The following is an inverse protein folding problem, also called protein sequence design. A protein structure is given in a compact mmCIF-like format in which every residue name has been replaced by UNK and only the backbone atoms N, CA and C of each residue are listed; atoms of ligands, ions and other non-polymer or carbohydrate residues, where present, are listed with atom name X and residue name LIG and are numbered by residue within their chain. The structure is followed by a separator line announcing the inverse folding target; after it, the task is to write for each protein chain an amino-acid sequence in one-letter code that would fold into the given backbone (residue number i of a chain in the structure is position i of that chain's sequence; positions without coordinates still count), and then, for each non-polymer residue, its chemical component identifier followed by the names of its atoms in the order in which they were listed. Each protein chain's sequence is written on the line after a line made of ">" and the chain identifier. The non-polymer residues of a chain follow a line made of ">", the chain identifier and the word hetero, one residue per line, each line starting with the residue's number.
data_IF_156828031634
#
_entry.id   IF_156828031634
#
_cell.length_a   1.000
_cell.length_b   1.000
_cell.length_c   1.000
_cell.angle_alpha   90.00
_cell.angle_beta   90.00
_cell.angle_gamma   90.00
#
_symmetry.space_group_name_H-M   'P 1'
#
loop_
_entity.id
_entity.type
_entity.pdbx_description
1 polymer ?
#
# COMPACT_ATOMS: atom_id res chain seq x y z
N UNK A 1 -0.28 -17.03 17.16
CA UNK A 1 -0.42 -18.16 16.16
C UNK A 1 -1.64 -18.32 15.53
N UNK A 2 -1.81 -17.29 14.18
CA UNK A 2 -2.73 -17.84 13.10
C UNK A 2 -2.12 -18.67 12.11
N UNK A 3 -2.76 -19.84 11.61
CA UNK A 3 -2.55 -20.52 10.24
C UNK A 3 -2.82 -19.82 8.89
N UNK A 4 -2.23 -19.38 8.10
CA UNK A 4 -2.35 -19.06 7.11
C UNK A 4 -3.40 -20.02 5.95
N UNK A 5 -4.26 -19.93 4.95
CA UNK A 5 -4.87 -20.77 4.57
C UNK A 5 -4.25 -20.86 3.39
N UNK A 6 -4.30 -22.09 2.54
CA UNK A 6 -3.56 -22.67 1.24
C UNK A 6 -3.83 -21.77 0.04
N UNK A 7 -3.23 -21.15 -0.70
CA UNK A 7 -3.09 -20.53 -1.96
C UNK A 7 -3.96 -21.00 -2.92
N UNK A 8 -5.47 -20.52 -3.66
CA UNK A 8 -5.54 -20.40 -4.96
C UNK A 8 -6.76 -19.95 -4.82
N UNK A 9 -6.69 -19.24 -6.69
CA UNK A 9 -7.49 -19.24 -7.91
C UNK A 9 -6.65 -17.58 -8.25
N UNK A 10 -6.85 -17.36 -9.52
CA UNK A 10 -6.44 -16.07 -10.18
C UNK A 10 -7.46 -15.72 -11.23
N UNK A 11 -7.93 -15.22 -10.04
CA UNK A 11 -9.83 -14.30 -10.37
C UNK A 11 -9.66 -12.89 -10.32
N UNK A 12 -9.65 -12.36 -11.24
CA UNK A 12 -10.18 -10.73 -11.42
C UNK A 12 -10.83 -10.50 -10.06
N UNK A 13 -10.34 -9.58 -8.80
CA UNK A 13 -11.06 -9.72 -7.82
C UNK A 13 -12.01 -8.38 -7.88
N UNK A 14 -13.09 -8.45 -8.02
CA UNK A 14 -14.12 -7.17 -7.63
C UNK A 14 -14.18 -6.59 -6.22
N UNK A 15 -13.80 -5.25 -5.59
CA UNK A 15 -13.77 -4.47 -4.73
C UNK A 15 -14.50 -5.26 -3.65
N UNK A 16 -15.33 -6.60 -3.15
CA UNK A 16 -15.92 -7.20 -2.23
C UNK A 16 -15.75 -5.69 -0.62
N UNK A 17 -16.59 -4.57 -0.56
CA UNK A 17 -16.26 -3.81 0.43
C UNK A 17 -17.39 -4.73 1.38
N UNK A 18 -16.90 -5.27 2.12
CA UNK A 18 -17.14 -6.18 2.89
C UNK A 18 -17.91 -4.75 4.03
N UNK A 19 -19.04 -4.97 4.50
CA UNK A 19 -19.37 -3.88 5.73
C UNK A 19 -18.46 -4.19 6.82
N UNK A 20 -17.44 -3.57 7.20
CA UNK A 20 -16.59 -2.88 8.32
C UNK A 20 -16.78 -2.55 9.45
N UNK A 21 -17.72 -3.25 10.59
CA UNK A 21 -18.61 -2.25 11.59
C UNK A 21 -17.37 -2.48 12.64
N UNK A 22 -17.90 -0.98 13.04
CA UNK A 22 -16.41 -0.55 14.52
C UNK A 22 -16.79 -1.92 15.60
N UNK A 23 -15.57 -2.19 16.02
CA UNK A 23 -14.82 -2.63 16.37
C UNK A 23 -14.04 -4.01 15.97
N UNK A 24 -14.09 -4.70 14.39
CA UNK A 24 -13.04 -5.59 13.68
C UNK A 24 -11.96 -5.37 13.34
N UNK A 25 -10.96 -5.34 14.55
CA UNK A 25 -9.48 -5.25 14.29
C UNK A 25 -9.28 -6.14 12.93
N UNK A 26 -8.52 -5.36 11.86
CA UNK A 26 -7.99 -6.10 10.54
C UNK A 26 -6.99 -7.08 10.93
N UNK A 27 -6.21 -7.30 12.08
CA UNK A 27 -5.35 -8.46 12.02
C UNK A 27 -6.27 -9.53 12.94
N UNK A 28 -7.26 -9.33 13.57
CA UNK A 28 -7.93 -10.55 14.22
C UNK A 28 -8.60 -11.83 13.46
N UNK A 29 -9.10 -10.83 12.51
CA UNK A 29 -10.10 -11.59 11.47
C UNK A 29 -9.35 -12.11 10.27
N UNK A 30 -8.48 -13.18 10.12
CA UNK A 30 -8.17 -14.22 8.99
C UNK A 30 -8.19 -13.77 7.71
N UNK A 31 -9.51 -13.14 7.47
CA UNK A 31 -10.56 -13.16 5.82
C UNK A 31 -9.67 -11.67 5.81
N UNK A 32 -10.06 -10.56 6.63
CA UNK A 32 -9.35 -9.18 6.46
C UNK A 32 -7.85 -8.90 6.75
N UNK A 33 -7.42 -10.22 7.23
CA UNK A 33 -5.88 -9.81 7.62
C UNK A 33 -5.39 -10.13 5.41
N UNK A 34 -5.84 -11.79 5.16
CA UNK A 34 -5.84 -12.10 3.45
C UNK A 34 -5.74 -10.71 2.58
N UNK A 35 -7.19 -9.86 2.73
CA UNK A 35 -7.58 -8.98 2.18
C UNK A 35 -6.77 -7.50 1.80
N UNK A 36 -6.06 -7.25 3.20
CA UNK A 36 -4.87 -6.32 3.02
C UNK A 36 -3.68 -6.53 2.98
N UNK A 37 -3.31 -7.97 2.93
CA UNK A 37 -2.42 -8.83 2.63
C UNK A 37 -2.11 -8.65 0.69
N UNK A 38 -3.22 -9.64 0.47
CA UNK A 38 -3.48 -8.97 -1.33
C UNK A 38 -3.64 -7.76 -1.55
N UNK A 39 -3.60 -6.49 -1.33
CA UNK A 39 -3.85 -5.28 -1.83
C UNK A 39 -5.43 -4.51 -1.87
N UNK A 40 -6.28 -5.70 -1.88
CA UNK A 40 -7.66 -5.09 -1.43
C UNK A 40 -7.51 -4.01 -0.70
N UNK A 41 -6.93 -3.77 0.46
CA UNK A 41 -7.21 -2.98 1.53
C UNK A 41 -6.26 -1.65 1.13
N UNK A 42 -6.72 -0.67 0.88
CA UNK A 42 -5.69 0.59 0.68
C UNK A 42 -4.91 1.06 2.36
N UNK A 43 -3.66 0.58 2.28
CA UNK A 43 -2.80 0.85 3.24
C UNK A 43 -2.68 2.05 4.46
N UNK A 44 -3.66 3.30 3.44
CA UNK A 44 -3.84 4.53 4.05
C UNK A 44 -5.35 4.18 4.98
N UNK A 45 -6.10 3.81 4.32
CA UNK A 45 -7.29 3.40 4.93
C UNK A 45 -7.17 2.78 6.08
N UNK A 46 -6.13 1.65 5.64
CA UNK A 46 -6.04 0.85 7.11
C UNK A 46 -5.34 1.76 8.12
N UNK A 47 -4.82 2.32 8.17
CA UNK A 47 -3.98 3.74 9.12
C UNK A 47 -5.09 4.73 9.93
N UNK A 48 -5.62 4.92 8.30
CA UNK A 48 -6.98 6.48 9.01
C UNK A 48 -7.65 5.48 9.98
N UNK A 49 -8.32 4.23 9.66
CA UNK A 49 -8.85 3.38 10.66
C UNK A 49 -8.74 3.40 12.10
N UNK A 50 -7.23 2.84 12.54
CA UNK A 50 -6.35 2.73 13.76
C UNK A 50 -6.28 4.37 14.16
N UNK A 51 -6.03 5.80 13.65
CA UNK A 51 -5.70 6.34 14.09
C UNK A 51 -6.60 7.49 14.58
N UNK A 52 -7.38 7.77 13.78
CA UNK A 52 -8.82 8.74 13.74
C UNK A 52 -9.85 8.13 14.43
N UNK A 53 -10.80 9.00 15.32
CA UNK A 53 -11.99 8.53 15.38
C UNK A 53 -12.46 8.25 14.21
N UNK A 54 -13.96 7.46 14.51
CA UNK A 54 -15.03 6.82 13.82
C UNK A 54 -15.81 8.86 13.14
N UNK A 55 -15.94 9.42 13.83
CA UNK A 55 -16.36 10.66 13.06
C UNK A 55 -15.59 11.38 12.20
N UNK A 56 -14.14 11.46 11.96
CA UNK A 56 -13.64 12.19 11.42
C UNK A 56 -13.28 11.31 10.11
N UNK A 57 -13.20 9.81 10.33
CA UNK A 57 -13.60 8.47 8.50
C UNK A 57 -14.31 9.23 8.11
N UNK A 58 -15.49 9.33 9.23
CA UNK A 58 -16.74 8.88 8.23
C UNK A 58 -17.09 10.80 7.72
N UNK A 59 -16.57 11.58 8.39
CA UNK A 59 -16.43 13.05 7.50
C UNK A 59 -15.61 12.80 6.33
N UNK A 60 -14.47 12.63 6.35
CA UNK A 60 -13.79 12.30 5.29
C UNK A 60 -14.40 11.73 3.91
N UNK A 61 -14.71 10.70 4.49
CA UNK A 61 -15.39 9.67 3.48
C UNK A 61 -16.61 10.48 2.93
N UNK A 62 -17.21 11.03 3.46
CA UNK A 62 -18.53 11.88 3.40
C UNK A 62 -18.24 13.12 2.32
N UNK A 63 -16.74 13.59 2.63
CA UNK A 63 -16.70 14.82 2.12
C UNK A 63 -15.54 14.32 0.81
N UNK A 64 -15.08 12.87 0.61
CA UNK A 64 -14.94 12.28 -0.50
C UNK A 64 -15.76 12.13 -1.50
N UNK A 65 -17.11 11.64 -1.11
CA UNK A 65 -18.01 11.30 -1.69
C UNK A 65 -18.79 12.81 -2.33
N UNK A 66 -18.92 13.29 -1.65
CA UNK A 66 -19.27 14.81 -2.04
C UNK A 66 -18.16 15.21 -3.08
N UNK A 67 -17.07 15.32 -2.94
CA UNK A 67 -15.94 16.49 -3.72
C UNK A 67 -16.35 15.10 -5.42
N UNK A 68 -16.42 14.08 -5.11
CA UNK A 68 -16.45 13.01 -6.05
C UNK A 68 -17.26 13.27 -6.85
N UNK A 69 -18.34 13.55 -6.49
CA UNK A 69 -19.79 13.65 -6.23
C UNK A 69 -20.27 15.21 -7.41
N UNK A 70 -19.05 15.87 -6.87
CA UNK A 70 -19.26 17.54 -6.91
C UNK A 70 -18.57 16.89 -9.01
N UNK A 71 -17.28 16.36 -8.49
CA UNK A 71 -16.38 16.30 -9.64
C UNK A 71 -17.25 15.80 -11.16
N UNK A 72 -17.77 14.70 -10.44
CA UNK A 72 -18.26 13.76 -11.62
C UNK A 72 -19.99 14.23 -12.16
N UNK A 73 -20.33 15.35 -11.12
CA UNK A 73 -21.73 16.51 -11.94
C UNK A 73 -20.91 17.37 -12.71
N UNK A 74 -20.10 18.12 -12.45
CA UNK A 74 -19.03 19.40 -13.19
C UNK A 74 -19.35 18.31 -14.34
N UNK A 75 -18.60 17.25 -14.92
CA UNK A 75 -18.26 16.83 -15.92
C UNK A 75 -19.31 15.98 -16.69
N UNK A 76 -20.61 15.42 -15.92
CA UNK A 76 -22.06 15.14 -16.63
C UNK A 76 -22.57 16.99 -17.11
N UNK A 77 -22.60 17.86 -16.10
CA UNK A 77 -23.14 18.92 -16.78
C UNK A 77 -22.47 19.73 -17.77
N UNK A 78 -20.98 19.60 -18.01
CA UNK A 78 -20.59 20.47 -19.19
C UNK A 78 -20.91 19.18 -20.41
N UNK A 79 -20.91 18.28 -20.22
CA UNK A 79 -21.33 17.23 -21.72
C UNK A 79 -23.05 17.31 -21.70
N UNK A 80 -23.73 17.39 -20.72
CA UNK A 80 -25.31 17.77 -21.33
C UNK A 80 -25.41 19.21 -21.88
N UNK A 81 -24.61 20.27 -21.73
CA UNK A 81 -24.54 21.63 -21.68
C UNK A 81 -24.08 21.72 -23.35
N UNK A 82 -23.08 20.62 -23.85
CA UNK A 82 -22.76 20.81 -24.60
C UNK A 82 -23.24 19.97 -25.72
N UNK A 83 -24.21 18.91 -25.19
CA UNK A 83 -24.98 17.89 -26.24
C UNK A 83 -26.28 18.79 -26.54
N UNK A 84 -26.75 19.18 -25.74
CA UNK A 84 -27.86 20.46 -25.60
C UNK A 84 -27.72 21.56 -26.63
N UNK A 85 -26.33 22.56 -26.60
CA UNK A 85 -25.70 23.17 -27.30
C UNK A 85 -25.79 22.88 -29.03
N UNK A 86 -25.49 21.37 -29.01
CA UNK A 86 -25.43 20.82 -30.35
C UNK A 86 -26.54 20.58 -30.73
N UNK A 87 -27.69 20.34 -29.97
CA UNK A 87 -28.75 19.97 -30.94
C UNK A 87 -30.07 21.54 -31.00
N UNK A 88 -29.52 22.42 -30.30
CA UNK A 88 -29.93 23.97 -30.63
C UNK A 88 -29.15 24.31 -32.14
N UNK A 89 -28.58 24.18 -31.98
CA UNK A 89 -27.88 24.46 -33.58
C UNK A 89 -28.37 23.13 -34.79
N UNK A 90 -28.48 21.94 -34.38
CA UNK A 90 -28.88 21.06 -35.35
C UNK A 90 -30.58 21.96 -35.84
N UNK A 91 -31.10 21.99 -34.53
CA UNK A 91 -32.25 22.49 -34.13
C UNK A 91 -32.95 23.55 -35.34
N UNK A 92 -31.95 24.23 -35.30
CA UNK A 92 -31.62 25.90 -35.64
C UNK A 92 -31.54 25.98 -37.36
N UNK A 93 -30.50 24.89 -37.99
CA UNK A 93 -30.39 24.95 -39.24
C UNK A 93 -31.49 24.09 -39.66
N UNK A 94 -32.16 23.31 -39.13
CA UNK A 94 -32.86 22.33 -39.58
C UNK A 94 -34.29 23.85 -40.15
N UNK A 95 -34.62 24.20 -38.90
CA UNK A 95 -36.06 25.37 -39.04
C UNK A 95 -35.59 26.31 -40.32
N UNK A 96 -33.91 26.59 -40.64
CA UNK A 96 -33.74 27.42 -41.43
C UNK A 96 -33.23 26.89 -42.98
N UNK A 97 -33.25 25.10 -43.14
CA UNK A 97 -33.41 24.56 -43.85
C UNK A 97 -34.40 24.26 -44.55
N UNK A 98 -35.47 24.15 -43.41
CA UNK A 98 -36.99 23.86 -44.02
C UNK A 98 -37.94 25.29 -44.37
N UNK A 99 -37.27 26.22 -43.55
CA UNK A 99 -37.51 27.85 -44.80
C UNK A 99 -37.33 28.10 -46.04
N UNK A 100 -35.64 28.02 -46.39
CA UNK A 100 -35.31 28.12 -47.61
C UNK A 100 -35.75 26.76 -48.87
N UNK A 101 -36.55 25.69 -48.23
CA UNK A 101 -36.81 25.20 -49.14
C UNK A 101 -38.54 25.30 -49.67
N UNK A 102 -39.19 25.83 -48.56
CA UNK A 102 -40.49 26.84 -48.61
C UNK A 102 -40.29 27.88 -49.53
N UNK A 103 -39.72 29.19 -49.56
CA UNK A 103 -39.27 29.90 -50.38
C UNK A 103 -38.78 29.20 -51.54
N UNK A 104 -37.65 28.46 -51.78
CA UNK A 104 -37.99 28.12 -53.17
C UNK A 104 -38.60 27.63 -53.93
N UNK A 105 -40.04 27.00 -53.36
CA UNK A 105 -40.48 26.17 -53.62
C UNK A 105 -42.27 27.54 -53.98
N UNK A 106 -42.16 28.45 -53.51
CA UNK A 106 -43.04 29.48 -54.17
C UNK A 106 -42.85 30.11 -54.40
N UNK A 107 -41.37 30.59 -54.77
CA UNK A 107 -40.96 31.07 -56.14
C UNK A 107 -40.68 30.23 -57.43
N UNK A 108 -40.60 29.32 -57.31
CA UNK A 108 -40.58 27.96 -58.12
C UNK A 108 -42.02 28.51 -59.17
N UNK A 109 -43.03 29.08 -57.98
CA UNK A 109 -44.63 28.61 -58.65
C UNK A 109 -44.82 29.78 -59.07
N UNK A 110 -43.95 31.01 -58.17
CA UNK A 110 -44.33 32.60 -58.67
C UNK A 110 -43.51 32.99 -60.02
N UNK A 111 -42.03 32.46 -60.61
CA UNK A 111 -41.90 32.58 -61.87
C UNK A 111 -41.12 34.05 -61.48
N UNK A 112 -40.43 34.98 -60.45
CA UNK A 112 -40.10 35.92 -60.47
C UNK A 112 -38.52 36.11 -60.49
N UNK A 113 -37.99 36.44 -61.25
CA UNK A 113 -36.40 36.12 -61.27
C UNK A 113 -35.27 37.00 -60.53
N UNK A 114 -35.88 38.29 -59.48
CA UNK A 114 -35.46 38.75 -58.69
C UNK A 114 -35.39 38.23 -57.31
N UNK A 115 -36.33 37.28 -57.12
CA UNK A 115 -36.59 36.70 -55.65
C UNK A 115 -35.59 35.49 -55.61
N UNK A 116 -35.81 34.77 -56.44
CA UNK A 116 -34.65 33.79 -57.16
C UNK A 116 -33.18 33.94 -57.04
N UNK A 117 -32.88 35.09 -57.50
CA UNK A 117 -31.45 35.79 -57.05
C UNK A 117 -31.56 36.37 -55.65
N UNK A 118 -32.47 36.44 -54.65
CA UNK A 118 -32.16 36.75 -53.58
C UNK A 118 -32.01 35.45 -52.87
N UNK A 119 -32.83 34.27 -53.02
CA UNK A 119 -32.58 32.85 -52.12
C UNK A 119 -31.27 32.54 -53.03
N UNK A 120 -30.58 32.60 -53.90
CA UNK A 120 -29.30 32.36 -54.28
C UNK A 120 -27.93 32.87 -53.99
N UNK A 121 -27.93 34.08 -53.38
CA UNK A 121 -27.37 34.70 -52.64
C UNK A 121 -27.47 34.71 -51.14
N UNK A 122 -28.73 34.06 -51.02
CA UNK A 122 -28.39 33.62 -49.35
C UNK A 122 -28.44 32.05 -48.82
N UNK A 123 -28.30 31.59 -50.03
CA UNK A 123 -27.61 29.98 -50.09
C UNK A 123 -26.32 30.19 -50.35
N UNK A 124 -25.63 31.20 -51.07
CA UNK A 124 -23.98 31.21 -51.06
C UNK A 124 -23.60 31.83 -49.77
N UNK A 125 -24.43 32.10 -48.49
CA UNK A 125 -23.71 33.04 -47.43
C UNK A 125 -24.32 31.56 -46.54
N UNK A 126 -25.10 30.95 -46.18
CA UNK A 126 -25.39 29.57 -45.65
C UNK A 126 -24.41 28.71 -45.81
N UNK A 127 -23.81 28.78 -47.36
CA UNK A 127 -22.82 27.83 -48.07
C UNK A 127 -21.50 27.90 -47.04
N UNK A 128 -21.03 29.84 -47.45
CA UNK A 128 -20.07 30.03 -46.59
C UNK A 128 -19.81 30.04 -45.25
N UNK A 129 -21.03 29.89 -44.34
CA UNK A 129 -20.95 29.82 -43.32
C UNK A 129 -20.92 27.93 -42.52
N UNK A 130 -21.40 27.36 -43.56
CA UNK A 130 -20.81 25.94 -43.32
C UNK A 130 -19.61 25.72 -43.47
N UNK A 131 -18.82 25.80 -44.11
CA UNK A 131 -17.08 25.56 -44.85
C UNK A 131 -16.73 26.48 -43.57
N UNK A 132 -16.85 27.34 -43.21
CA UNK A 132 -16.19 27.86 -41.90
C UNK A 132 -16.43 27.30 -40.78
N UNK A 133 -17.65 26.81 -40.68
CA UNK A 133 -17.88 26.04 -38.84
C UNK A 133 -17.18 24.37 -39.41
N UNK A 134 -17.20 24.26 -40.62
CA UNK A 134 -16.33 22.55 -40.91
C UNK A 134 -14.51 23.06 -40.41
N UNK A 135 -14.16 23.89 -40.90
CA UNK A 135 -12.86 24.17 -40.27
C UNK A 135 -12.97 24.44 -39.17
N UNK A 136 -13.57 25.10 -38.32
CA UNK A 136 -13.55 25.63 -36.35
C UNK A 136 -13.73 24.15 -35.91
N UNK A 137 -14.75 22.88 -36.97
CA UNK A 137 -14.48 21.68 -36.39
C UNK A 137 -13.70 20.77 -36.27
N UNK A 138 -12.62 20.86 -37.52
CA UNK A 138 -11.70 20.13 -38.00
C UNK A 138 -10.45 20.83 -37.07
N UNK A 139 -10.10 22.12 -36.59
CA UNK A 139 -10.05 22.49 -35.79
C UNK A 139 -10.11 22.12 -33.89
N UNK A 140 -11.24 22.15 -33.69
CA UNK A 140 -11.36 21.36 -32.11
C UNK A 140 -10.90 20.20 -32.08
N UNK A 141 -11.06 19.33 -33.26
CA UNK A 141 -10.68 17.74 -33.45
C UNK A 141 -9.17 17.73 -33.15
N UNK A 142 -8.72 18.89 -33.88
CA UNK A 142 -6.72 18.55 -33.59
C UNK A 142 -6.58 19.17 -32.44
N UNK A 143 -7.43 19.72 -31.52
CA UNK A 143 -6.91 20.11 -29.99
C UNK A 143 -7.61 19.39 -29.11
N UNK A 144 -8.46 18.40 -29.45
CA UNK A 144 -8.35 16.73 -28.89
C UNK A 144 -8.16 15.97 -29.02
N UNK A 145 -7.07 15.79 -30.08
CA UNK A 145 -6.32 15.11 -30.42
C UNK A 145 -4.83 15.15 -29.58
N UNK A 146 -4.51 16.14 -29.67
CA UNK A 146 -3.45 17.11 -28.52
C UNK A 146 -3.42 16.64 -27.46
N UNK A 147 -4.80 17.29 -26.79
CA UNK A 147 -4.98 16.68 -25.34
C UNK A 147 -5.12 15.92 -24.94
N UNK A 148 -5.55 14.62 -25.89
CA UNK A 148 -5.48 12.63 -25.56
C UNK A 148 -4.07 12.69 -25.80
N UNK A 149 -3.56 13.28 -26.31
CA UNK A 149 -2.19 12.93 -26.47
C UNK A 149 -1.23 13.00 -25.17
N UNK A 150 -1.36 13.92 -24.76
CA UNK A 150 -0.99 14.54 -23.19
C UNK A 150 -1.54 13.80 -21.92
N UNK A 151 -2.97 13.62 -22.38
CA UNK A 151 -3.16 12.54 -21.29
C UNK A 151 -3.06 11.25 -20.97
N UNK A 152 -2.76 10.32 -22.37
CA UNK A 152 -2.04 9.46 -22.56
C UNK A 152 -0.41 9.23 -22.20
N UNK A 153 -0.14 10.70 -22.12
CA UNK A 153 1.80 10.62 -21.75
C UNK A 153 1.46 10.42 -19.93
N UNK A 154 0.56 11.36 -19.63
CA UNK A 154 0.57 11.69 -17.94
C UNK A 154 -0.04 10.09 -17.28
N UNK A 155 -0.92 9.37 -17.95
CA UNK A 155 -0.92 8.00 -17.89
C UNK A 155 -0.01 7.04 -17.49
N UNK A 156 1.18 7.31 -18.80
CA UNK A 156 1.94 6.52 -18.72
C UNK A 156 3.13 6.72 -17.83
N UNK A 157 2.99 8.02 -17.21
CA UNK A 157 4.23 8.41 -16.13
C UNK A 157 3.49 8.07 -14.65
N UNK A 158 2.29 8.21 -14.60
CA UNK A 158 1.52 7.51 -13.48
C UNK A 158 1.60 6.16 -13.11
N UNK A 159 1.87 5.33 -14.05
CA UNK A 159 1.74 3.69 -14.45
C UNK A 159 3.43 3.58 -14.01
N UNK A 160 4.17 4.62 -14.40
CA UNK A 160 5.78 4.37 -14.43
C UNK A 160 5.71 4.58 -12.40
N UNK A 161 5.55 5.49 -12.33
CA UNK A 161 5.51 5.81 -10.75
C UNK A 161 4.63 4.72 -9.93
N UNK A 162 4.09 3.94 -10.17
CA UNK A 162 3.57 3.45 -9.29
C UNK A 162 3.87 1.85 -9.42
N UNK A 163 4.48 1.52 -10.34
CA UNK A 163 5.58 0.65 -10.51
C UNK A 163 6.98 0.73 -9.47
N UNK A 164 7.33 2.36 -9.29
CA UNK A 164 8.25 2.06 -8.56
C UNK A 164 8.13 2.22 -7.05
N UNK A 165 6.91 2.65 -6.90
CA UNK A 165 6.21 2.22 -5.76
C UNK A 165 5.76 1.29 -4.99
N UNK A 166 5.81 0.06 -6.30
CA UNK A 166 5.11 -1.27 -5.53
C UNK A 166 6.84 -1.62 -5.36
N UNK A 167 8.19 -1.56 -6.21
CA UNK A 167 9.41 -1.91 -6.04
C UNK A 167 10.15 -1.39 -4.79
N UNK A 168 9.73 0.16 -5.03
CA UNK A 168 10.10 0.20 -3.20
C UNK A 168 9.89 -0.21 -1.73
N UNK A 169 7.87 -0.50 -1.80
CA UNK A 169 7.57 -1.21 -1.08
C UNK A 169 7.73 -3.13 -0.96
N UNK A 170 8.30 -3.33 -1.40
CA UNK A 170 8.71 -4.95 -1.43
C UNK A 170 10.25 -4.98 -0.39
N UNK A 171 10.93 -3.77 -1.12
CA UNK A 171 12.59 -3.66 -0.54
C UNK A 171 12.19 -3.63 1.12
N UNK A 172 11.38 -3.09 1.70
CA UNK A 172 11.82 -2.81 3.27
C UNK A 172 10.91 -4.50 4.13
N UNK A 173 10.65 -4.93 3.08
CA UNK A 173 9.72 -6.66 3.55
C UNK A 173 10.98 -7.16 2.84
N UNK A 174 11.82 -7.24 2.21
CA UNK A 174 13.23 -7.93 2.03
C UNK A 174 13.96 -7.74 3.22
N UNK A 175 14.08 -6.36 3.65
CA UNK A 175 15.32 -5.79 4.51
C UNK A 175 14.95 -6.37 6.05
N UNK A 176 13.82 -6.36 5.60
CA UNK A 176 12.84 -6.67 7.60
C UNK A 176 13.38 -8.40 8.10
N UNK A 177 13.15 -9.03 6.94
CA UNK A 177 13.10 -10.56 7.16
C UNK A 177 14.38 -10.93 7.25
N UNK A 178 15.42 -10.16 6.33
CA UNK A 178 16.74 -10.40 6.73
C UNK A 178 17.21 -10.01 8.46
N UNK A 179 16.53 -9.27 8.76
CA UNK A 179 16.56 -8.19 10.13
C UNK A 179 16.31 -9.41 11.25
N UNK A 180 14.95 -10.32 10.82
CA UNK A 180 14.21 -10.94 11.96
C UNK A 180 15.32 -12.58 12.02
N UNK A 181 15.39 -12.62 11.02
CA UNK A 181 16.70 -13.51 10.84
C UNK A 181 18.11 -13.74 11.45
N UNK A 182 18.60 -12.40 11.31
CA UNK A 182 19.84 -11.96 11.64
C UNK A 182 19.51 -11.77 13.44
N UNK A 183 18.14 -11.30 13.82
CA UNK A 183 17.70 -11.15 15.17
C UNK A 183 17.64 -12.61 15.63
N UNK A 184 17.00 -13.87 15.30
CA UNK A 184 17.03 -15.16 15.61
C UNK A 184 18.51 -15.93 15.65
N UNK A 185 19.40 -15.55 14.90
CA UNK A 185 20.74 -15.99 14.96
C UNK A 185 21.78 -15.40 16.63
N UNK A 186 21.23 -14.41 16.74
CA UNK A 186 21.79 -13.99 17.62
C UNK A 186 21.14 -14.27 19.03
N UNK A 187 19.50 -14.36 19.09
CA UNK A 187 19.41 -14.96 20.24
C UNK A 187 19.86 -16.44 20.19
N UNK A 188 20.07 -17.20 19.22
CA UNK A 188 20.62 -18.60 19.37
C UNK A 188 21.57 -18.37 20.08
N UNK A 189 22.99 -17.54 19.40
CA UNK A 189 24.47 -17.26 20.41
C UNK A 189 24.19 -16.74 21.60
N UNK A 190 23.49 -16.04 22.04
CA UNK A 190 22.46 -15.82 23.35
C UNK A 190 22.49 -16.67 24.37
N UNK A 191 22.01 -17.66 23.79
CA UNK A 191 21.57 -19.06 24.82
C UNK A 191 23.10 -20.28 24.87
N UNK A 192 23.34 -19.96 23.64
CA UNK A 192 24.37 -21.01 23.44
C UNK A 192 25.88 -20.22 24.21
N UNK A 193 26.06 -18.83 24.45
CA UNK A 193 26.67 -18.67 25.18
C UNK A 193 26.41 -18.34 26.70
N UNK A 194 25.35 -18.65 27.03
CA UNK A 194 24.62 -18.61 28.41
C UNK A 194 24.81 -20.38 28.88
N UNK A 195 24.66 -20.97 28.13
CA UNK A 195 24.67 -22.59 28.47
C UNK A 195 26.27 -22.46 28.52
N UNK A 196 27.28 -22.06 27.55
CA UNK A 196 28.59 -22.15 27.79
C UNK A 196 29.44 -21.20 29.27
N UNK A 197 28.45 -20.56 29.58
CA UNK A 197 29.07 -19.64 31.05
C UNK A 197 28.20 -20.32 32.23
N UNK A 198 27.10 -20.69 32.09
CA UNK A 198 27.04 -22.54 33.16
C UNK A 198 27.48 -23.16 32.98
N UNK A 199 28.65 -23.86 32.29
CA UNK A 199 29.27 -25.27 32.13
C UNK A 199 30.46 -24.61 32.46
N UNK A 200 30.85 -23.59 32.22
CA UNK A 200 31.92 -23.04 32.87
C UNK A 200 32.50 -22.74 34.39
N UNK A 201 31.17 -22.19 34.69
CA UNK A 201 31.05 -22.15 36.22
C UNK A 201 30.91 -23.37 36.50
N UNK A 202 30.21 -24.51 36.18
CA UNK A 202 30.44 -25.13 37.19
C UNK A 202 31.55 -26.40 36.79
N UNK A 203 32.58 -26.13 36.26
CA UNK A 203 34.05 -26.56 36.01
C UNK A 203 34.54 -25.90 36.93
N UNK A 204 34.57 -24.57 37.42
CA UNK A 204 34.98 -23.88 38.11
C UNK A 204 34.58 -24.24 40.05
N UNK A 205 33.63 -24.97 40.04
CA UNK A 205 33.40 -25.33 41.57
C UNK A 205 33.71 -26.84 41.45
N UNK A 206 33.89 -27.45 40.41
CA UNK A 206 34.01 -29.21 40.36
C UNK A 206 35.54 -29.56 40.23
N UNK A 207 36.47 -28.35 39.47
CA UNK A 207 37.59 -28.63 39.65
C UNK A 207 38.10 -28.55 41.11
N UNK A 208 38.41 -27.75 41.77
CA UNK A 208 38.88 -27.74 43.20
C UNK A 208 38.51 -29.18 44.36
N UNK A 209 36.97 -29.06 44.01
CA UNK A 209 36.52 -29.90 44.98
C UNK A 209 37.27 -31.48 43.89
N UNK A 210 37.48 -31.78 42.91
CA UNK A 210 38.36 -33.19 42.30
C UNK A 210 39.92 -33.22 42.74
N UNK A 211 40.58 -32.11 42.69
CA UNK A 211 41.83 -31.65 43.20
C UNK A 211 42.12 -31.65 44.75
N UNK A 212 41.24 -31.46 45.32
CA UNK A 212 41.26 -31.38 46.60
C UNK A 212 41.13 -33.44 47.22
N UNK A 213 39.81 -34.09 46.63
CA UNK A 213 40.02 -35.70 46.78
C UNK A 213 41.26 -36.13 46.25
N UNK A 214 41.99 -35.87 45.12
CA UNK A 214 42.83 -36.74 44.57
C UNK A 214 44.16 -36.15 45.47
N UNK A 215 44.19 -34.94 45.94
CA UNK A 215 45.01 -34.28 46.71
C UNK A 215 45.21 -35.85 48.17
N UNK A 216 44.02 -36.00 48.48
CA UNK A 216 44.13 -36.82 49.73
C UNK A 216 43.82 -38.14 49.77
N UNK A 217 44.13 -38.70 48.18
CA UNK A 217 44.33 -40.14 47.63
C UNK A 217 45.95 -40.15 47.64
N UNK A 218 46.72 -39.16 47.79
CA UNK A 218 48.24 -39.10 47.44
C UNK A 218 48.78 -39.59 48.89
N UNK A 219 49.71 -40.50 48.31
CA UNK A 219 50.55 -41.05 49.08
C UNK A 219 51.28 -39.85 50.19
N UNK A 220 51.76 -38.89 49.77
CA UNK A 220 52.54 -37.94 50.23
C UNK A 220 51.32 -37.50 51.53
N UNK A 221 50.27 -36.76 51.17
CA UNK A 221 49.33 -36.09 51.89
C UNK A 221 49.36 -37.37 53.55
N UNK A 222 49.08 -38.50 52.87
CA UNK A 222 48.99 -39.85 53.74
C UNK A 222 50.24 -39.83 54.71
N UNK A 223 51.52 -39.68 54.30
CA UNK A 223 53.04 -39.40 55.40
C UNK A 223 52.65 -38.35 56.41
N UNK A 224 52.54 -36.89 55.24
CA UNK A 224 52.51 -36.00 56.07
C UNK A 224 51.14 -36.08 57.29
N UNK A 225 49.82 -36.42 56.86
CA UNK A 225 49.25 -36.93 58.12
C UNK A 225 49.97 -37.61 59.53
N UNK A 226 50.17 -38.73 59.20
CA UNK A 226 51.13 -39.64 60.03
C UNK A 226 52.12 -38.74 60.75
N UNK A 227 53.10 -37.91 60.24
CA UNK A 227 53.75 -37.22 61.07
C UNK A 227 53.35 -36.29 61.94
N UNK A 228 52.61 -35.65 61.02
CA UNK A 228 52.11 -34.33 62.01
C UNK A 228 50.84 -35.10 63.15
N UNK A 229 50.56 -36.39 63.24
CA UNK A 229 49.88 -37.12 64.40
C UNK A 229 51.16 -37.53 65.26
N UNK A 230 52.22 -37.99 65.27
CA UNK A 230 53.41 -38.22 65.99
C UNK A 230 53.42 -37.11 66.63
N UNK A 231 53.74 -35.86 65.74
CA UNK A 231 54.32 -34.82 66.73
C UNK A 231 53.19 -33.95 67.33
N UNK A 232 51.81 -34.00 66.99
CA UNK A 232 50.82 -33.70 68.51
C UNK A 232 50.39 -34.74 69.33
N UNK A 233 51.15 -35.74 69.17
CA UNK A 233 51.17 -37.14 70.37
C UNK A 233 52.25 -36.55 71.58
N UNK A 234 53.62 -36.16 70.73
CA UNK A 234 54.88 -35.98 71.34
C UNK A 234 54.40 -33.99 71.91
N UNK A 235 53.52 -32.93 71.57
CA UNK A 235 53.43 -32.15 71.92
C UNK A 235 52.08 -32.35 73.10
N UNK A 236 51.32 -32.36 73.00
CA UNK A 236 50.27 -33.48 73.70
C UNK A 236 50.96 -33.81 75.14
N UNK A 237 51.97 -35.07 74.88
CA UNK A 237 53.19 -35.32 75.97
C UNK A 237 53.45 -34.75 76.65
N UNK A 238 53.97 -33.38 76.32
CA UNK A 238 54.71 -32.13 76.63
C UNK A 238 53.89 -31.23 77.53
N UNK A 239 53.13 -31.41 77.07
CA UNK A 239 51.75 -30.14 77.33
C UNK A 239 51.29 -30.73 78.72
N UNK A 240 51.48 -32.48 79.10
CA UNK A 240 50.97 -32.90 80.33
C UNK A 240 51.43 -33.09 81.14
N UNK A 241 52.70 -33.37 81.02
CA UNK A 241 54.10 -33.28 81.45
C UNK A 241 54.66 -31.98 82.13
N UNK A 242 54.01 -30.75 81.97
CA UNK A 242 54.25 -29.79 82.42
C UNK A 242 52.88 -28.97 83.23
N UNK A 243 52.17 -29.93 83.44
CA UNK A 243 50.96 -29.34 84.67
C UNK A 243 50.94 -30.33 85.93
N UNK A 244 51.66 -31.17 86.13
CA UNK A 244 51.81 -31.28 87.13
C UNK A 244 52.93 -30.98 88.19
#
# INVERSE_FOLDING_TARGET
>A
MCNLPEQASNAPLDPDLIPLTHGMSVWQSGEASATYIRGVLLPRLASDLYTFPSEVLMDGAAKAMVLASFQNQHYQVALFDRVHDAGRVITFLDGKMTLLCQELQDLKEEGNPDAVAAVEFRAAEAQSVVEHLRVEVEEANGRWASVEAELEKSRSESASLKRQLADLRERPGDSEGQLQSARAQVRQMEIELLDLARSKEALREDLPKRAIEECKESPGFEMGLMLMGRVSLEYGYQLALTRL
#
